data_IF_624615196691
#
_entry.id   IF_624615196691
#
_cell.length_a   1.000
_cell.length_b   1.000
_cell.length_c   1.000
_cell.angle_alpha   90.00
_cell.angle_beta   90.00
_cell.angle_gamma   90.00
#
_symmetry.space_group_name_H-M   'P 1'
#
loop_
_entity.id
_entity.type
_entity.pdbx_description
1 polymer ?
#
# COMPACT_ATOMS: atom_id res chain seq x y z
N UNK A 1 -12.82 -26.90 -4.99
CA UNK A 1 -12.54 -25.71 -4.67
C UNK A 1 -11.69 -25.90 -5.78
N UNK A 2 -10.64 -25.16 -6.67
CA UNK A 2 -9.59 -25.02 -7.48
C UNK A 2 -8.26 -25.56 -6.86
N UNK A 3 -7.36 -26.53 -7.09
CA UNK A 3 -5.92 -25.97 -6.05
C UNK A 3 -5.05 -25.22 -7.39
N UNK A 4 -5.32 -24.61 -8.43
CA UNK A 4 -4.84 -23.39 -9.32
C UNK A 4 -5.26 -22.07 -8.27
N UNK A 5 -6.59 -22.23 -6.94
CA UNK A 5 -6.75 -20.72 -6.64
C UNK A 5 -5.92 -21.29 -5.30
N UNK A 6 -5.29 -22.01 -4.66
CA UNK A 6 -4.54 -22.48 -3.56
C UNK A 6 -3.47 -21.78 -3.83
N UNK A 7 -2.71 -22.18 -5.07
CA UNK A 7 -1.35 -21.93 -5.87
C UNK A 7 -1.56 -20.18 -6.15
N UNK A 8 -2.50 -19.79 -6.48
CA UNK A 8 -2.42 -18.31 -6.87
C UNK A 8 -2.27 -17.26 -5.37
N UNK A 9 -3.15 -18.01 -4.67
CA UNK A 9 -3.38 -17.12 -3.00
C UNK A 9 -2.18 -17.36 -2.49
N UNK A 10 -1.22 -18.43 -2.80
CA UNK A 10 0.17 -18.93 -2.25
C UNK A 10 1.20 -17.69 -2.90
N UNK A 11 1.17 -17.82 -4.52
CA UNK A 11 2.36 -17.02 -5.08
C UNK A 11 1.78 -15.29 -4.97
N UNK A 12 0.77 -15.04 -4.32
CA UNK A 12 -0.13 -13.65 -4.07
C UNK A 12 0.82 -13.48 -2.43
N UNK A 13 0.63 -14.44 -1.73
CA UNK A 13 0.95 -14.03 -0.20
C UNK A 13 2.39 -14.47 -0.40
N UNK A 14 3.11 -15.10 -1.25
CA UNK A 14 4.86 -15.04 -1.23
C UNK A 14 5.79 -13.35 -1.31
N UNK A 15 4.59 -13.33 -2.18
CA UNK A 15 5.13 -11.77 -2.84
C UNK A 15 5.04 -10.51 -1.64
N UNK A 16 3.61 -11.04 -0.86
CA UNK A 16 3.77 -10.32 0.29
C UNK A 16 2.38 -9.38 0.17
N UNK A 17 1.52 -9.75 -0.64
CA UNK A 17 -0.13 -9.34 -0.61
C UNK A 17 -0.64 -10.22 0.54
N UNK A 18 -1.66 -8.52 0.68
CA UNK A 18 -2.64 -9.16 2.37
C UNK A 18 -3.78 -9.86 2.00
N UNK A 19 -4.36 -10.23 2.97
CA UNK A 19 -5.62 -11.28 2.60
C UNK A 19 -6.84 -10.19 1.95
N UNK A 20 -6.67 -9.09 2.24
CA UNK A 20 -7.67 -7.94 1.29
C UNK A 20 -7.16 -7.81 -0.24
N UNK A 21 -6.13 -7.46 -0.71
CA UNK A 21 -5.65 -7.35 -1.88
C UNK A 21 -5.92 -9.05 -2.70
N UNK A 22 -5.63 -10.35 -1.98
CA UNK A 22 -5.75 -11.42 -2.53
C UNK A 22 -7.31 -11.82 -2.92
N UNK A 23 -8.48 -11.20 -2.20
CA UNK A 23 -9.82 -11.09 -2.60
C UNK A 23 -10.04 -10.22 -3.33
N UNK A 24 -9.99 -8.94 -3.57
CA UNK A 24 -9.64 -8.33 -5.04
C UNK A 24 -9.23 -8.58 -5.97
N UNK A 25 -8.37 -9.15 -5.98
CA UNK A 25 -7.33 -9.81 -7.04
C UNK A 25 -8.15 -11.13 -7.98
N UNK A 26 -8.72 -11.76 -6.69
CA UNK A 26 -9.01 -13.40 -7.23
C UNK A 26 -10.64 -13.29 -6.90
N UNK A 27 -11.50 -12.15 -7.30
CA UNK A 27 -12.83 -11.81 -7.02
C UNK A 27 -13.50 -12.61 -6.14
N UNK A 28 -12.59 -12.79 -4.91
CA UNK A 28 -13.39 -13.73 -3.97
C UNK A 28 -13.43 -12.82 -2.64
N UNK A 29 -14.22 -13.48 -1.36
CA UNK A 29 -15.03 -12.71 -0.12
C UNK A 29 -13.61 -12.85 0.54
N UNK A 30 -13.22 -11.77 1.08
CA UNK A 30 -12.41 -11.83 2.06
C UNK A 30 -11.88 -12.91 3.25
N UNK A 31 -13.58 -13.44 3.51
CA UNK A 31 -13.47 -14.75 4.57
C UNK A 31 -12.87 -16.10 4.05
N UNK A 32 -13.07 -16.13 1.94
CA UNK A 32 -13.09 -17.46 1.28
C UNK A 32 -11.04 -17.53 1.50
N UNK A 33 -10.35 -16.39 1.18
CA UNK A 33 -9.64 -16.06 1.24
C UNK A 33 -8.40 -16.43 2.27
N UNK A 34 -9.34 -16.40 3.70
CA UNK A 34 -8.79 -16.46 4.88
C UNK A 34 -8.76 -17.68 5.44
N UNK A 35 -9.68 -18.26 5.18
CA UNK A 35 -10.37 -19.73 5.22
C UNK A 35 -9.41 -20.76 4.20
N UNK A 36 -8.90 -20.36 3.31
CA UNK A 36 -7.91 -21.10 2.15
C UNK A 36 -6.37 -20.83 3.09
N UNK A 37 -6.49 -19.54 3.16
CA UNK A 37 -5.22 -19.56 3.87
C UNK A 37 -4.56 -20.54 5.02
N UNK A 38 -5.73 -20.22 5.82
CA UNK A 38 -5.52 -21.32 7.31
C UNK A 38 -5.69 -22.83 7.27
N UNK A 39 -6.83 -23.15 6.12
CA UNK A 39 -6.61 -24.68 5.60
C UNK A 39 -4.85 -24.97 5.10
N UNK A 40 -4.06 -23.97 4.40
CA UNK A 40 -3.43 -24.86 3.88
C UNK A 40 -1.91 -24.21 4.18
N UNK A 41 -1.79 -23.63 5.32
CA UNK A 41 -0.81 -23.13 6.40
C UNK A 41 -0.08 -21.80 5.01
N UNK A 42 -1.17 -20.92 4.71
CA UNK A 42 -0.25 -19.86 4.02
C UNK A 42 -0.19 -19.11 4.77
N UNK A 43 1.02 -18.49 4.65
CA UNK A 43 1.66 -16.90 5.67
C UNK A 43 0.75 -16.01 4.97
N UNK A 44 -0.45 -15.88 4.57
CA UNK A 44 -0.84 -14.47 4.22
C UNK A 44 -1.59 -13.50 5.55
N UNK A 45 -0.48 -12.69 5.40
CA UNK A 45 -0.53 -11.35 6.53
C UNK A 45 -1.96 -11.49 6.81
N UNK A 46 -2.70 -11.47 7.95
CA UNK A 46 -3.62 -11.23 8.28
C UNK A 46 -4.41 -9.59 8.68
N UNK A 47 -3.42 -8.75 8.61
CA UNK A 47 -3.34 -7.47 8.44
C UNK A 47 -1.91 -6.91 9.09
N UNK A 48 -1.40 -6.18 7.86
CA UNK A 48 -0.02 -5.14 8.74
C UNK A 48 -0.26 -4.78 10.23
N UNK A 49 -0.37 -5.37 11.07
CA UNK A 49 -0.34 -4.95 12.74
C UNK A 49 0.27 -3.85 12.86
N UNK A 50 0.78 -2.82 12.66
CA UNK A 50 1.95 -2.38 12.24
C UNK A 50 1.85 -0.91 12.31
N UNK A 51 1.64 0.35 12.79
CA UNK A 51 1.83 1.99 12.28
C UNK A 51 3.43 2.29 11.77
N UNK A 52 3.82 1.87 10.94
CA UNK A 52 5.07 2.11 10.36
C UNK A 52 4.67 3.83 9.95
N UNK A 53 5.80 4.30 10.56
CA UNK A 53 6.15 5.60 10.40
C UNK A 53 5.84 5.76 8.98
N UNK A 54 4.88 6.63 7.90
CA UNK A 54 5.03 6.61 6.60
C UNK A 54 6.11 7.80 6.60
N UNK A 55 6.92 7.48 5.62
CA UNK A 55 8.13 8.00 5.62
C UNK A 55 7.43 9.93 4.48
N UNK A 56 8.72 10.77 4.76
CA UNK A 56 8.00 11.79 4.50
C UNK A 56 8.62 12.08 3.09
N UNK A 57 8.39 12.90 2.19
CA UNK A 57 8.86 13.42 0.56
C UNK A 57 9.98 13.83 1.08
N UNK A 58 11.09 13.13 0.32
CA UNK A 58 10.42 12.78 -1.13
C UNK A 58 10.48 11.64 -1.27
N UNK A 59 11.01 10.96 -0.07
CA UNK A 59 11.51 9.20 -0.03
C UNK A 59 9.73 8.51 -0.09
N UNK A 60 8.89 8.96 0.24
CA UNK A 60 7.69 8.52 0.00
C UNK A 60 6.67 8.86 -1.59
N UNK A 61 8.32 9.26 -2.48
CA UNK A 61 7.37 9.90 -4.19
C UNK A 61 8.43 8.28 -4.43
N UNK A 62 9.54 8.10 -4.15
CA UNK A 62 10.48 7.12 -4.74
C UNK A 62 9.73 5.80 -4.57
N UNK A 63 8.68 5.54 -3.23
CA UNK A 63 8.13 4.11 -3.22
C UNK A 63 6.83 4.33 -4.38
N UNK A 64 6.23 5.24 -4.16
CA UNK A 64 5.07 5.93 -5.05
C UNK A 64 5.36 5.69 -6.89
N UNK A 65 6.52 5.81 -7.21
CA UNK A 65 7.27 5.72 -8.10
C UNK A 65 7.46 4.21 -8.99
N UNK A 66 7.87 3.18 -7.91
CA UNK A 66 7.56 2.09 -8.25
C UNK A 66 6.58 1.03 -7.69
N UNK A 67 5.24 1.71 -6.76
CA UNK A 67 4.48 1.14 -6.80
C UNK A 67 2.74 2.61 -6.57
N UNK A 68 1.66 1.14 -6.73
CA UNK A 68 0.60 2.32 -6.59
C UNK A 68 0.04 3.06 -5.56
N UNK A 69 -0.83 3.83 -5.05
CA UNK A 69 -0.81 4.58 -3.89
C UNK A 69 -1.63 3.33 -3.12
N UNK A 70 -2.14 2.42 -3.61
CA UNK A 70 -2.64 1.15 -2.38
C UNK A 70 -1.61 0.37 -2.24
N UNK A 71 -0.96 -0.33 -2.22
CA UNK A 71 0.38 -0.93 -2.29
C UNK A 71 1.19 -0.46 -1.41
N UNK A 72 1.55 1.12 -1.26
CA UNK A 72 2.10 1.91 -0.26
C UNK A 72 1.45 1.82 0.87
N UNK A 73 0.03 2.11 0.60
CA UNK A 73 -0.88 2.52 2.01
C UNK A 73 -0.79 1.07 2.32
N UNK A 74 -0.79 -0.09 2.23
CA UNK A 74 -0.56 -1.04 2.67
C UNK A 74 0.31 -1.52 2.95
N UNK A 75 1.33 -1.15 2.37
CA UNK A 75 3.09 -1.28 3.10
C UNK A 75 3.28 -0.99 4.46
N UNK A 76 2.39 0.98 4.56
CA UNK A 76 2.76 1.22 5.90
C UNK A 76 1.50 1.44 6.61
N UNK A 77 0.45 1.17 6.37
CA UNK A 77 -0.57 0.26 7.19
C UNK A 77 -1.56 1.39 7.76
N UNK A 78 -1.50 2.79 6.73
CA UNK A 78 -2.18 3.73 6.34
C UNK A 78 -3.79 3.72 5.00
N UNK A 79 -4.10 4.83 5.16
CA UNK A 79 -4.83 5.15 4.10
C UNK A 79 -4.82 5.33 3.11
N UNK A 80 -5.02 5.27 1.29
CA UNK A 80 -4.81 6.48 0.22
C UNK A 80 -4.83 7.41 0.84
N UNK A 81 -5.88 7.81 1.57
CA UNK A 81 -5.95 9.60 2.04
C UNK A 81 -4.71 10.33 2.74
N UNK A 82 -4.51 8.97 3.66
CA UNK A 82 -3.22 9.64 4.59
C UNK A 82 -1.83 9.75 3.39
N UNK A 83 -2.24 9.07 2.22
CA UNK A 83 -1.06 9.21 1.22
C UNK A 83 -0.99 10.72 0.52
N UNK A 84 -2.33 10.50 -0.07
CA UNK A 84 -2.75 11.90 -0.73
C UNK A 84 -2.39 13.55 0.25
N UNK A 85 -2.72 13.60 1.51
CA UNK A 85 -1.73 14.40 2.46
C UNK A 85 -1.21 14.56 2.59
N UNK A 86 -0.41 13.24 2.28
CA UNK A 86 1.28 13.19 2.85
C UNK A 86 2.03 14.37 1.60
N UNK A 87 1.51 14.07 0.12
CA UNK A 87 1.75 14.51 -0.81
C UNK A 87 1.42 16.30 -0.93
N UNK A 88 -0.60 16.09 -0.59
CA UNK A 88 -0.12 17.79 -0.71
C UNK A 88 0.41 18.82 0.22
N UNK A 89 0.85 18.25 1.61
CA UNK A 89 1.23 18.66 2.79
C UNK A 89 2.90 18.93 1.79
N UNK A 90 3.64 18.05 1.38
CA UNK A 90 4.93 18.55 0.45
C UNK A 90 4.68 19.70 -0.88
N UNK A 91 3.64 19.64 -1.36
CA UNK A 91 3.07 20.17 -2.66
C UNK A 91 3.36 21.87 -2.34
N UNK A 92 2.57 22.13 -0.72
CA UNK A 92 2.22 23.29 0.00
C UNK A 92 3.83 23.77 0.44
N UNK A 93 4.08 22.66 1.06
CA UNK A 93 5.93 23.12 1.36
C UNK A 93 6.81 23.50 0.36
N UNK A 94 7.14 22.96 -0.75
CA UNK A 94 7.69 23.37 -2.15
C UNK A 94 6.97 24.66 -2.38
N UNK A 95 5.74 24.98 -2.51
CA UNK A 95 5.04 26.21 -2.85
C UNK A 95 5.50 27.22 -1.95
N UNK A 96 5.70 27.17 -0.88
CA UNK A 96 6.05 28.13 0.37
C UNK A 96 7.19 28.38 0.41
N UNK A 97 8.43 27.52 -0.31
CA UNK A 97 9.99 27.83 -0.55
C UNK A 97 10.19 28.63 -2.00
N UNK A 98 9.10 28.78 -2.50
CA UNK A 98 9.02 29.66 -3.60
C UNK A 98 9.50 31.17 -3.17
N UNK A 99 10.67 31.15 -2.56
CA UNK A 99 11.15 32.72 -2.48
C UNK A 99 10.34 33.85 -4.09
N UNK A 100 9.44 34.97 -3.57
CA UNK A 100 9.12 35.74 -4.95
C UNK A 100 10.57 36.35 -5.73
N UNK A 101 10.61 36.12 -6.79
CA UNK A 101 11.48 37.19 -7.61
C UNK A 101 11.49 38.32 -7.08
N UNK A 102 12.36 39.01 -6.15
CA UNK A 102 12.42 40.44 -5.61
C UNK A 102 13.06 41.27 -6.61
N UNK A 103 12.02 41.52 -7.59
CA UNK A 103 11.95 42.90 -8.66
C UNK A 103 12.52 44.12 -7.59
N UNK A 104 13.70 43.93 -7.67
CA UNK A 104 14.28 45.30 -7.10
C UNK A 104 14.58 46.07 -8.51
N UNK A 105 14.16 47.65 -8.61
CA UNK A 105 14.44 48.89 -9.86
C UNK A 105 16.01 49.16 -10.05
#
# INVERSE_FOLDING_TARGET
>A
MTDDTVRRIRALAEVGSTRAEIAGLLSMAEWKVAAICVAHSIPATPKRTGKRKLPEWPELAIELNGATQGVVAARYGVSTTAISQARRKAEKAAASSGEPPTTRP
#
